data_IF_253550506519
#
_entry.id   IF_253550506519
#
_cell.length_a   1.000
_cell.length_b   1.000
_cell.length_c   1.000
_cell.angle_alpha   90.00
_cell.angle_beta   90.00
_cell.angle_gamma   90.00
#
_symmetry.space_group_name_H-M   'P 1'
#
loop_
_entity.id
_entity.type
_entity.pdbx_description
1 polymer ?
#
# COMPACT_ATOMS: atom_id res chain seq x y z
N UNK A 1 -25.64 -16.42 20.71
CA UNK A 1 -26.45 -17.22 21.30
C UNK A 1 -24.61 -18.10 20.81
N UNK A 2 -24.47 -18.96 21.99
CA UNK A 2 -22.90 -19.60 22.12
C UNK A 2 -23.29 -21.07 21.75
N UNK A 3 -22.86 -21.17 20.46
CA UNK A 3 -22.87 -22.91 19.74
C UNK A 3 -21.60 -23.60 20.56
N UNK A 4 -21.70 -24.63 21.59
CA UNK A 4 -20.98 -25.05 22.66
C UNK A 4 -19.76 -25.85 21.36
N UNK A 5 -19.20 -25.44 20.83
CA UNK A 5 -18.13 -25.43 20.05
C UNK A 5 -17.15 -25.05 20.94
N UNK A 6 -16.05 -25.85 21.04
CA UNK A 6 -14.14 -25.82 21.80
C UNK A 6 -13.43 -26.46 21.16
N UNK A 7 -12.56 -25.45 20.16
CA UNK A 7 -11.07 -26.03 19.39
C UNK A 7 -10.11 -25.52 20.39
N UNK A 8 -9.60 -26.81 20.26
CA UNK A 8 -8.59 -27.38 20.94
C UNK A 8 -7.05 -27.03 19.93
N UNK A 9 -5.90 -26.64 20.16
CA UNK A 9 -4.91 -25.82 19.30
C UNK A 9 -3.53 -26.94 19.81
N UNK A 10 -2.99 -27.91 19.04
CA UNK A 10 -1.70 -28.62 19.20
C UNK A 10 -0.70 -27.86 18.09
N UNK A 11 0.15 -27.03 18.52
CA UNK A 11 1.06 -26.32 18.03
C UNK A 11 2.80 -26.52 18.75
N UNK A 12 3.60 -26.48 17.97
CA UNK A 12 5.11 -26.53 18.12
C UNK A 12 5.68 -25.32 18.17
N UNK A 13 6.05 -24.49 18.81
CA UNK A 13 6.99 -23.20 18.38
C UNK A 13 6.30 -21.94 19.22
N UNK A 14 7.06 -20.68 18.86
CA UNK A 14 6.62 -19.50 20.03
C UNK A 14 5.50 -18.66 19.08
N UNK A 15 5.35 -18.84 17.84
CA UNK A 15 4.68 -18.44 17.55
C UNK A 15 4.05 -19.05 16.06
N UNK A 16 3.75 -20.56 16.52
CA UNK A 16 3.07 -21.20 15.24
C UNK A 16 1.39 -20.29 15.70
N UNK A 17 1.02 -20.14 16.02
CA UNK A 17 -0.55 -19.70 16.59
C UNK A 17 -0.76 -18.58 16.06
N UNK A 18 0.27 -17.39 15.56
CA UNK A 18 0.26 -16.22 14.81
C UNK A 18 -1.26 -15.79 14.13
N UNK A 19 -1.76 -16.66 13.40
CA UNK A 19 -2.76 -16.48 12.46
C UNK A 19 -4.22 -17.10 13.09
N UNK A 20 -3.99 -17.73 14.56
CA UNK A 20 -4.92 -18.06 15.07
C UNK A 20 -6.14 -17.02 16.26
N UNK A 21 -6.34 -16.10 15.40
CA UNK A 21 -7.30 -14.60 15.78
C UNK A 21 -8.61 -14.51 16.40
N UNK A 22 -8.65 -16.16 15.29
CA UNK A 22 -10.51 -16.29 15.46
C UNK A 22 -10.27 -17.29 16.37
N UNK A 23 -9.39 -17.62 17.36
CA UNK A 23 -9.76 -18.70 18.19
C UNK A 23 -9.13 -17.88 19.56
N UNK A 24 -7.97 -16.93 19.67
CA UNK A 24 -7.96 -16.35 20.73
C UNK A 24 -7.20 -14.81 20.53
N UNK A 25 -6.87 -13.80 21.63
CA UNK A 25 -6.92 -12.99 21.38
C UNK A 25 -5.21 -13.14 21.43
N UNK A 26 -4.19 -12.04 20.40
CA UNK A 26 -2.62 -11.81 20.76
C UNK A 26 -2.53 -12.29 22.08
N UNK A 27 -1.51 -12.56 22.24
CA UNK A 27 -0.23 -12.55 23.28
C UNK A 27 0.34 -11.30 23.42
N UNK A 28 0.53 -10.45 24.55
CA UNK A 28 1.38 -9.49 24.41
C UNK A 28 2.63 -9.38 23.53
N UNK A 29 3.61 -10.03 23.33
CA UNK A 29 4.59 -10.52 22.33
C UNK A 29 3.95 -10.63 21.10
N UNK A 30 3.08 -11.18 21.03
CA UNK A 30 2.42 -11.38 19.51
C UNK A 30 2.15 -10.10 18.90
N UNK A 31 1.57 -9.53 19.68
CA UNK A 31 1.21 -7.88 19.71
C UNK A 31 2.22 -7.07 19.54
N UNK A 32 3.02 -7.03 20.31
CA UNK A 32 4.30 -6.15 19.77
C UNK A 32 4.98 -6.47 18.76
N UNK A 33 5.02 -7.74 17.76
CA UNK A 33 5.74 -8.27 16.56
C UNK A 33 4.97 -7.35 15.90
N UNK A 34 3.80 -7.55 15.81
CA UNK A 34 2.32 -6.79 14.60
C UNK A 34 3.14 -5.23 15.21
N UNK A 35 2.74 -4.71 15.84
CA UNK A 35 3.25 -3.71 16.20
C UNK A 35 4.27 -2.93 15.50
N UNK A 36 5.51 -3.91 16.51
CA UNK A 36 6.78 -3.59 15.30
C UNK A 36 7.20 -3.34 13.78
N UNK A 37 6.36 -4.48 13.55
CA UNK A 37 5.85 -4.91 12.08
C UNK A 37 5.23 -3.40 11.06
N UNK A 38 3.97 -2.97 11.40
CA UNK A 38 3.38 -2.07 11.20
C UNK A 38 4.35 -0.52 11.20
N UNK A 39 4.92 -0.38 12.21
CA UNK A 39 5.83 0.95 12.69
C UNK A 39 7.03 0.47 11.33
N UNK A 40 7.63 -0.65 10.92
CA UNK A 40 8.76 -0.54 10.10
C UNK A 40 7.83 -0.13 8.32
N UNK A 41 6.86 -0.94 8.26
CA UNK A 41 6.21 -0.60 7.11
C UNK A 41 5.92 1.15 6.97
N UNK A 42 5.45 1.76 8.05
CA UNK A 42 4.69 2.76 7.84
C UNK A 42 6.45 3.96 7.58
N UNK A 43 7.36 3.32 8.30
CA UNK A 43 8.86 4.34 8.34
C UNK A 43 9.28 4.29 6.69
N UNK A 44 9.19 2.68 6.25
CA UNK A 44 9.85 2.57 4.88
C UNK A 44 8.52 3.26 3.77
N UNK A 45 7.58 3.60 4.05
CA UNK A 45 6.70 4.06 3.41
C UNK A 45 6.69 5.37 2.78
N UNK A 46 6.43 5.76 4.46
CA UNK A 46 7.00 7.44 4.64
C UNK A 46 8.46 7.96 3.94
N UNK A 47 9.48 7.22 4.48
CA UNK A 47 11.06 7.79 3.63
C UNK A 47 10.84 8.09 2.21
N UNK A 48 10.38 6.55 1.87
CA UNK A 48 10.68 6.53 0.46
C UNK A 48 9.24 7.74 -0.74
N UNK A 49 8.54 8.29 0.45
CA UNK A 49 7.95 8.79 0.06
C UNK A 49 8.43 10.54 0.02
N UNK A 50 8.74 10.63 1.01
CA UNK A 50 9.43 11.79 1.16
C UNK A 50 11.14 12.24 0.18
N UNK A 51 11.87 10.84 -0.09
CA UNK A 51 12.98 10.85 -0.97
C UNK A 51 12.49 11.13 -2.29
N UNK A 52 10.90 10.26 -2.41
CA UNK A 52 10.69 10.46 -3.80
C UNK A 52 9.89 11.57 -4.95
N UNK A 53 9.68 12.78 -3.40
CA UNK A 53 8.97 14.21 -3.33
C UNK A 53 10.17 15.30 -3.34
N UNK A 54 11.59 14.83 -3.06
CA UNK A 54 12.76 15.57 -2.43
C UNK A 54 12.06 16.58 -1.48
N UNK A 55 11.38 15.67 -0.28
CA UNK A 55 11.34 16.74 0.97
C UNK A 55 12.24 15.87 2.25
N UNK A 56 11.84 16.58 2.85
CA UNK A 56 12.32 15.53 4.55
C UNK A 56 11.27 15.10 4.92
N UNK A 57 11.63 14.10 6.06
CA UNK A 57 10.92 13.19 6.58
C UNK A 57 9.81 13.89 7.29
N UNK A 58 10.38 14.57 8.02
CA UNK A 58 9.68 15.81 9.19
C UNK A 58 8.55 16.02 8.22
N UNK A 59 8.81 16.85 7.07
CA UNK A 59 7.88 17.77 6.08
C UNK A 59 6.76 16.84 5.81
N UNK A 60 6.89 15.45 5.61
CA UNK A 60 6.03 14.61 4.68
C UNK A 60 5.60 14.06 6.06
N UNK A 61 5.81 13.72 7.32
CA UNK A 61 5.65 13.72 8.73
C UNK A 61 3.74 14.74 8.79
N UNK A 62 3.96 15.79 8.28
CA UNK A 62 3.04 16.56 8.23
C UNK A 62 1.65 16.43 7.62
N UNK A 63 1.91 15.54 6.19
CA UNK A 63 1.32 15.40 5.73
C UNK A 63 0.64 13.73 5.21
N UNK A 64 1.16 12.92 6.27
CA UNK A 64 0.84 11.61 6.56
C UNK A 64 -0.14 10.89 7.51
N UNK A 65 0.42 9.86 8.49
CA UNK A 65 -0.22 9.35 9.41
C UNK A 65 -2.07 9.09 8.64
N UNK A 66 -1.80 8.21 7.44
CA UNK A 66 -3.14 7.81 7.01
C UNK A 66 -4.54 8.57 6.45
N UNK A 67 -4.03 10.35 6.26
CA UNK A 67 -4.77 11.42 5.82
C UNK A 67 -4.95 10.77 4.63
N UNK A 68 -6.47 10.74 4.21
CA UNK A 68 -6.85 11.34 2.79
C UNK A 68 -6.85 12.38 2.34
N UNK A 69 -6.46 13.15 0.91
CA UNK A 69 -6.07 14.11 0.13
C UNK A 69 -7.01 14.08 -1.01
N UNK A 70 -7.59 15.22 -1.29
CA UNK A 70 -7.69 14.92 -2.52
C UNK A 70 -7.01 15.63 -3.68
N UNK A 71 -7.12 14.94 -5.03
CA UNK A 71 -5.96 15.40 -5.99
C UNK A 71 -5.68 16.59 -5.81
N UNK A 72 -6.36 17.51 -6.08
CA UNK A 72 -5.89 18.93 -5.66
C UNK A 72 -5.36 19.28 -4.34
N UNK A 73 -5.81 18.75 -3.34
CA UNK A 73 -4.94 19.01 -1.66
C UNK A 73 -3.79 18.83 -1.80
N UNK A 74 -3.39 17.20 -2.87
CA UNK A 74 -2.56 16.56 -2.65
C UNK A 74 -1.28 17.62 -3.61
N UNK A 75 -2.11 18.23 -5.11
CA UNK A 75 -0.79 19.04 -5.80
C UNK A 75 -0.03 20.55 -4.86
N UNK A 76 -1.66 20.85 -4.19
CA UNK A 76 -1.14 22.55 -3.36
C UNK A 76 -0.03 22.42 -2.33
N UNK A 77 0.29 20.39 -1.71
CA UNK A 77 1.12 19.90 -1.07
C UNK A 77 2.64 19.58 -1.41
N UNK A 78 2.43 19.40 -3.03
CA UNK A 78 3.62 19.05 -3.53
C UNK A 78 3.70 17.37 -3.38
N UNK A 79 2.67 16.82 -3.37
CA UNK A 79 2.94 15.44 -2.94
C UNK A 79 2.31 14.41 -4.81
N UNK A 80 1.50 15.52 -5.34
CA UNK A 80 1.34 15.11 -6.68
C UNK A 80 1.97 15.68 -7.60
N UNK A 81 2.56 16.01 -8.87
CA UNK A 81 3.45 16.23 -10.18
C UNK A 81 2.03 17.41 -10.50
N UNK A 82 1.09 16.67 -10.86
CA UNK A 82 0.04 17.53 -11.73
C UNK A 82 -1.49 16.80 -11.26
N UNK A 83 -2.37 17.62 -12.10
CA UNK A 83 -3.71 16.82 -12.37
C UNK A 83 -4.43 16.61 -13.45
N UNK A 84 -4.88 15.71 -13.70
CA UNK A 84 -5.50 15.12 -15.12
C UNK A 84 -5.89 13.62 -15.02
N UNK A 85 -6.10 12.97 -15.94
CA UNK A 85 -6.48 11.54 -16.41
C UNK A 85 -5.18 10.95 -17.47
N UNK A 86 -5.39 9.90 -17.71
CA UNK A 86 -4.60 8.76 -18.26
C UNK A 86 -3.68 9.59 -19.37
N UNK A 87 -4.82 10.38 -20.34
CA UNK A 87 -4.44 10.69 -21.41
C UNK A 87 -3.46 12.50 -21.10
N UNK A 88 -3.56 12.65 -20.14
CA UNK A 88 -2.23 13.65 -19.96
C UNK A 88 -1.03 12.91 -18.99
N UNK A 89 -1.02 12.00 -18.59
CA UNK A 89 -0.32 10.74 -18.25
C UNK A 89 0.94 10.08 -19.60
N UNK A 90 0.05 10.30 -20.11
CA UNK A 90 0.58 9.72 -21.76
C UNK A 90 1.52 10.72 -22.13
N UNK A 91 0.54 11.60 -22.45
CA UNK A 91 1.26 13.09 -23.45
C UNK A 91 2.93 13.61 -22.28
N UNK A 92 2.81 13.43 -21.26
CA UNK A 92 3.58 13.61 -20.25
C UNK A 92 5.18 12.36 -20.13
N UNK A 93 4.74 11.50 -20.57
CA UNK A 93 5.35 10.46 -20.92
C UNK A 93 5.86 10.16 -21.88
N UNK A 94 5.32 10.38 -22.81
CA UNK A 94 5.82 10.48 -24.35
C UNK A 94 6.89 12.00 -24.26
N UNK A 95 6.24 13.00 -23.83
CA UNK A 95 7.80 14.38 -23.61
C UNK A 95 8.80 13.85 -22.60
N UNK A 96 8.72 13.44 -22.19
CA UNK A 96 9.97 12.64 -20.93
C UNK A 96 10.87 11.72 -21.62
N UNK A 97 9.94 11.00 -23.18
CA UNK A 97 10.58 9.76 -23.48
C UNK A 97 10.69 10.23 -24.69
N UNK A 98 10.79 11.78 -25.60
CA UNK A 98 11.14 12.32 -26.75
C UNK A 98 10.44 11.76 -27.79
N UNK A 99 8.98 11.57 -27.84
CA UNK A 99 7.86 10.64 -28.73
C UNK A 99 7.05 11.53 -28.90
N UNK A 100 6.93 12.12 -30.16
CA UNK A 100 6.07 12.66 -31.00
C UNK A 100 4.55 12.60 -30.30
N UNK A 101 4.05 13.49 -30.35
CA UNK A 101 2.66 13.46 -29.63
C UNK A 101 1.64 12.60 -30.25
N UNK A 102 1.83 12.96 -31.76
CA UNK A 102 0.80 12.35 -32.83
C UNK A 102 0.75 10.82 -32.89
N UNK A 103 2.28 10.51 -32.41
CA UNK A 103 2.56 9.01 -32.77
C UNK A 103 1.72 8.26 -31.72
N UNK A 104 0.93 7.13 -32.45
CA UNK A 104 0.10 6.26 -31.50
C UNK A 104 0.72 5.08 -30.67
N UNK A 105 0.46 5.10 -29.24
CA UNK A 105 1.46 4.59 -28.56
C UNK A 105 0.16 3.23 -27.97
N UNK A 106 0.39 2.18 -27.68
CA UNK A 106 -0.46 0.56 -27.45
C UNK A 106 -0.03 0.62 -25.30
N UNK A 107 -1.05 0.91 -24.87
CA UNK A 107 -1.10 0.36 -23.50
C UNK A 107 -1.09 -0.96 -23.46
N UNK A 108 -0.26 -1.79 -22.20
CA UNK A 108 -0.30 -2.79 -22.30
C UNK A 108 -0.54 -3.12 -20.61
N UNK A 109 -1.72 -4.17 -20.93
CA UNK A 109 -2.84 -4.47 -19.45
C UNK A 109 -2.18 -5.59 -19.27
N UNK A 110 -0.76 -5.53 -18.16
CA UNK A 110 -0.33 -6.70 -17.24
C UNK A 110 -1.39 -7.33 -16.54
N UNK A 111 -2.31 -8.19 -17.21
CA UNK A 111 -3.10 -8.59 -16.50
C UNK A 111 -2.07 -9.89 -15.75
N UNK A 112 -1.94 -9.47 -13.73
CA UNK A 112 -1.63 -10.48 -13.42
C UNK A 112 -2.56 -11.08 -13.31
N UNK A 113 -2.67 -12.37 -13.62
CA UNK A 113 -3.57 -13.04 -13.26
C UNK A 113 -3.86 -13.93 -11.90
N UNK A 114 -4.73 -13.44 -11.47
CA UNK A 114 -5.30 -14.29 -10.11
C UNK A 114 -5.54 -15.57 -10.71
N UNK A 115 -4.96 -16.82 -10.76
CA UNK A 115 -4.84 -18.08 -11.26
C UNK A 115 -6.09 -18.84 -10.72
N UNK A 116 -7.30 -17.90 -10.17
CA UNK A 116 -8.38 -18.78 -9.45
C UNK A 116 -9.75 -18.41 -9.69
N UNK A 117 -10.38 -17.89 -11.41
CA UNK A 117 -11.10 -17.44 -11.73
C UNK A 117 -12.09 -18.11 -12.64
N UNK A 118 -11.49 -19.63 -13.34
CA UNK A 118 -12.47 -20.38 -14.32
C UNK A 118 -12.47 -21.68 -13.92
N UNK A 119 -13.15 -21.41 -12.71
CA UNK A 119 -14.09 -22.86 -12.27
C UNK A 119 -15.41 -22.40 -11.51
N UNK A 120 -16.02 -21.42 -12.29
CA UNK A 120 -17.63 -22.08 -12.17
C UNK A 120 -18.56 -21.47 -13.35
#
# INVERSE_FOLDING_TARGET
>A
ERIGFNKDIISRGKYSELTAADQRPFRPDEAELFAKSAQNAYKQFRDKAAYSRSMTVDEMEEFAQGRVWTGNDAASRGLVDAIGGLSRAVAIAKQKADIPQDRQVGHISLCFFNKYDSLN
#
